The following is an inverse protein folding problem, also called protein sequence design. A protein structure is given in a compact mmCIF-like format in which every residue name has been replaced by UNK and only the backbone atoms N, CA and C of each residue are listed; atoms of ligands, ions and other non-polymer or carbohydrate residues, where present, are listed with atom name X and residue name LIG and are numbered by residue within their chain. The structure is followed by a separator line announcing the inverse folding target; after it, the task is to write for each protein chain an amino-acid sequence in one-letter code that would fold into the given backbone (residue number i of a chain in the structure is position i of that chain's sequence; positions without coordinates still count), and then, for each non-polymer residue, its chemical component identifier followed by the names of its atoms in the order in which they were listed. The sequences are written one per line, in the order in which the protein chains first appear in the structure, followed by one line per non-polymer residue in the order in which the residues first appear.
data_IF_741121279995
#
_entry.id   IF_741121279995
#
_cell.length_a   1.000
_cell.length_b   1.000
_cell.length_c   1.000
_cell.angle_alpha   90.00
_cell.angle_beta   90.00
_cell.angle_gamma   90.00
#
_symmetry.space_group_name_H-M   'P 1'
#
loop_
_entity.id
_entity.type
_entity.pdbx_description
1 polymer ?
#
# COMPACT_ATOMS: atom_id res chain seq x y z
N UNK A 1 -40.35 -38.36 -15.87
CA UNK A 1 -39.90 -38.88 -17.89
C UNK A 1 -39.95 -37.42 -18.61
N UNK A 2 -38.14 -37.04 -18.60
CA UNK A 2 -37.30 -37.18 -19.25
C UNK A 2 -37.46 -36.84 -20.65
N UNK A 3 -37.00 -36.39 -21.94
CA UNK A 3 -35.26 -35.57 -21.88
C UNK A 3 -35.03 -34.54 -22.86
N UNK A 4 -34.65 -34.03 -22.44
CA UNK A 4 -33.07 -33.64 -23.86
C UNK A 4 -33.29 -32.65 -24.78
N UNK A 5 -32.31 -32.00 -24.43
CA UNK A 5 -32.16 -30.84 -25.76
C UNK A 5 -31.60 -31.23 -26.91
N UNK A 6 -31.36 -29.88 -28.43
CA UNK A 6 -29.87 -29.78 -28.24
C UNK A 6 -29.52 -28.79 -28.90
N UNK A 7 -28.62 -27.63 -28.28
CA UNK A 7 -28.09 -26.88 -29.22
C UNK A 7 -28.27 -25.21 -30.30
N UNK A 8 -27.92 -24.55 -30.03
CA UNK A 8 -27.01 -23.75 -31.01
C UNK A 8 -26.04 -22.73 -30.29
N UNK A 9 -25.41 -21.81 -31.31
CA UNK A 9 -23.89 -21.72 -30.89
C UNK A 9 -23.21 -20.17 -31.11
N UNK A 10 -21.86 -19.84 -30.50
CA UNK A 10 -20.90 -18.94 -30.88
C UNK A 10 -21.05 -17.53 -30.53
N UNK A 11 -20.65 -17.23 -29.75
CA UNK A 11 -19.69 -15.66 -30.48
C UNK A 11 -18.72 -15.61 -29.17
N UNK A 12 -17.03 -15.73 -29.10
CA UNK A 12 -15.84 -15.07 -28.20
C UNK A 12 -15.80 -13.31 -28.53
N UNK A 13 -15.59 -12.98 -27.36
CA UNK A 13 -15.25 -11.22 -27.40
C UNK A 13 -14.10 -11.52 -25.99
N UNK A 14 -12.80 -10.95 -26.54
CA UNK A 14 -11.79 -10.95 -25.79
C UNK A 14 -11.51 -9.96 -24.97
N UNK A 15 -10.92 -9.78 -23.92
CA UNK A 15 -10.41 -8.72 -23.05
C UNK A 15 -9.72 -7.55 -23.63
N UNK A 16 -10.31 -6.29 -23.54
CA UNK A 16 -9.88 -4.63 -23.94
C UNK A 16 -8.57 -4.47 -23.66
N UNK A 17 -7.66 -3.85 -24.59
CA UNK A 17 -6.44 -3.29 -24.40
C UNK A 17 -6.13 -2.26 -23.61
N UNK A 18 -4.69 -2.32 -22.95
CA UNK A 18 -4.10 -1.27 -22.15
C UNK A 18 -4.31 0.18 -23.42
N UNK A 19 -4.75 0.89 -22.94
CA UNK A 19 -4.36 2.56 -23.78
C UNK A 19 -3.08 3.03 -22.98
N UNK A 20 -1.86 2.93 -23.67
CA UNK A 20 -0.60 3.76 -23.11
C UNK A 20 -0.81 4.97 -24.36
N UNK A 21 -0.95 6.31 -23.44
CA UNK A 21 -0.84 7.62 -24.14
C UNK A 21 -0.03 8.70 -23.30
N UNK A 22 1.10 8.69 -24.15
CA UNK A 22 2.19 9.94 -24.61
C UNK A 22 1.45 11.28 -25.28
N UNK A 23 1.13 12.19 -24.66
CA UNK A 23 0.89 13.24 -25.32
C UNK A 23 1.49 14.63 -24.59
N UNK A 24 2.66 15.18 -24.74
CA UNK A 24 3.54 16.40 -24.79
C UNK A 24 2.11 17.41 -24.25
N UNK A 25 2.03 17.99 -23.02
CA UNK A 25 2.41 19.90 -23.35
C UNK A 25 2.76 20.37 -22.50
N UNK A 26 3.65 21.63 -22.15
CA UNK A 26 3.94 23.25 -21.69
C UNK A 26 3.25 23.02 -20.46
N UNK A 27 4.00 23.48 -19.62
CA UNK A 27 3.14 23.96 -18.67
C UNK A 27 4.33 25.26 -17.59
N UNK A 28 3.19 26.41 -17.69
CA UNK A 28 3.97 27.62 -17.43
C UNK A 28 4.28 27.60 -15.93
N UNK A 29 5.56 28.23 -15.55
CA UNK A 29 5.72 28.69 -14.16
C UNK A 29 4.78 29.30 -13.55
N UNK A 30 4.66 28.29 -11.99
CA UNK A 30 4.21 28.94 -10.88
C UNK A 30 5.46 28.33 -9.86
N UNK A 31 6.49 29.55 -9.38
CA UNK A 31 7.42 29.30 -8.48
C UNK A 31 6.65 29.11 -7.35
N UNK A 32 7.15 28.40 -6.29
CA UNK A 32 7.73 27.88 -4.99
C UNK A 32 8.35 28.23 -4.29
N UNK A 33 9.10 29.35 -4.04
CA UNK A 33 10.19 29.53 -3.23
C UNK A 33 10.39 28.70 -2.12
N UNK A 34 11.14 28.13 -1.68
CA UNK A 34 10.87 27.33 -0.40
C UNK A 34 12.62 27.16 0.00
N UNK A 35 13.19 27.92 1.05
CA UNK A 35 14.52 28.27 1.49
C UNK A 35 15.34 26.98 2.12
N UNK A 36 16.77 27.21 1.30
CA UNK A 36 17.54 26.09 2.10
C UNK A 36 17.97 25.96 3.29
N UNK A 37 17.88 24.68 3.37
CA UNK A 37 18.45 24.03 5.08
C UNK A 37 18.73 22.26 4.48
N UNK A 38 20.56 22.80 4.86
CA UNK A 38 21.29 21.78 4.65
C UNK A 38 21.37 20.64 4.81
N UNK A 39 21.43 19.25 4.42
CA UNK A 39 21.50 18.16 4.32
C UNK A 39 22.96 17.71 4.94
N UNK A 40 22.94 17.36 5.97
CA UNK A 40 24.42 16.68 6.29
C UNK A 40 24.51 14.79 5.60
N UNK A 41 25.73 14.74 4.51
CA UNK A 41 25.81 13.59 3.78
C UNK A 41 26.23 12.38 4.74
N UNK A 42 25.88 11.35 4.39
CA UNK A 42 26.57 10.06 4.78
C UNK A 42 26.72 9.17 3.35
N UNK A 43 28.33 8.57 3.26
CA UNK A 43 28.80 7.68 2.56
C UNK A 43 28.29 6.37 3.11
N UNK A 44 28.13 5.55 2.03
CA UNK A 44 28.24 3.66 2.50
C UNK A 44 29.14 3.46 1.15
N UNK A 45 30.46 3.06 1.58
CA UNK A 45 31.36 2.51 1.05
C UNK A 45 30.97 1.15 0.48
N UNK A 46 31.01 0.97 -0.86
CA UNK A 46 30.67 -0.15 -2.16
C UNK A 46 32.53 -0.89 -1.76
N UNK A 47 32.34 -2.47 -1.45
CA UNK A 47 34.05 -3.44 -1.93
C UNK A 47 33.72 -4.51 -1.26
N UNK A 48 34.02 -5.81 -1.06
CA UNK A 48 33.67 -6.75 -2.43
C UNK A 48 33.74 -8.08 -1.93
N UNK A 49 33.84 -9.51 -3.09
CA UNK A 49 33.24 -10.04 -2.95
C UNK A 49 33.83 -11.26 -2.48
N UNK A 50 33.72 -12.50 -2.62
CA UNK A 50 33.59 -13.45 -2.08
C UNK A 50 34.15 -14.82 -0.78
N UNK A 51 32.95 -15.33 -0.54
CA UNK A 51 32.79 -17.15 -0.73
C UNK A 51 33.04 -17.71 1.17
N UNK A 52 31.69 -18.24 1.57
CA UNK A 52 31.73 -19.18 2.05
C UNK A 52 30.06 -19.84 2.06
N UNK A 53 30.40 -20.87 1.95
CA UNK A 53 28.77 -21.39 2.02
C UNK A 53 28.81 -22.11 3.59
N UNK A 54 27.54 -21.23 4.69
CA UNK A 54 27.22 -22.39 5.60
C UNK A 54 25.80 -22.08 6.17
N UNK A 55 25.04 -23.25 6.42
CA UNK A 55 24.38 -23.69 7.09
C UNK A 55 23.02 -22.72 7.81
N UNK A 56 21.54 -23.17 7.41
CA UNK A 56 20.48 -22.74 7.96
C UNK A 56 20.82 -22.39 8.98
N UNK A 57 21.04 -21.51 10.21
CA UNK A 57 20.30 -21.07 11.75
C UNK A 57 19.58 -20.25 11.59
N UNK A 58 17.90 -19.83 12.14
CA UNK A 58 17.09 -18.69 12.52
C UNK A 58 18.39 -18.37 13.18
N UNK A 59 18.81 -17.15 13.15
CA UNK A 59 19.59 -15.95 14.37
C UNK A 59 18.34 -15.44 15.14
N UNK A 60 17.92 -16.33 16.19
CA UNK A 60 17.22 -15.80 17.51
C UNK A 60 18.71 -15.33 18.51
N UNK A 61 18.85 -14.08 17.98
CA UNK A 61 19.68 -13.48 18.94
C UNK A 61 19.31 -12.83 20.08
N UNK A 62 19.67 -13.92 21.20
CA UNK A 62 19.87 -13.87 22.56
C UNK A 62 20.43 -12.17 23.13
N UNK A 63 19.24 -11.71 24.00
CA UNK A 63 19.85 -10.80 25.74
C UNK A 63 21.22 -10.74 26.12
N UNK A 64 21.19 -9.39 25.35
CA UNK A 64 22.30 -8.40 26.52
C UNK A 64 21.44 -7.78 27.52
N UNK A 65 21.67 -8.62 28.71
CA UNK A 65 21.02 -7.78 29.85
C UNK A 65 22.25 -6.73 30.54
N UNK A 66 21.76 -5.29 30.36
CA UNK A 66 21.55 -4.27 30.82
C UNK A 66 21.03 -3.95 32.24
N UNK A 67 21.85 -3.57 33.07
CA UNK A 67 21.14 -3.50 34.94
C UNK A 67 20.68 -2.03 34.69
N UNK A 68 20.55 -1.14 34.30
CA UNK A 68 19.91 0.20 33.75
C UNK A 68 18.43 -0.04 33.09
N UNK A 69 18.36 -1.12 32.67
CA UNK A 69 17.28 -1.18 31.47
C UNK A 69 16.04 -1.03 31.97
N UNK A 70 16.10 0.32 31.92
CA UNK A 70 14.08 0.85 31.35
C UNK A 70 14.07 0.00 30.34
N UNK A 71 13.10 -0.95 30.63
CA UNK A 71 12.37 -1.67 29.71
C UNK A 71 11.77 -1.43 28.51
N UNK A 72 12.45 -0.44 27.27
CA UNK A 72 12.15 -0.05 26.31
C UNK A 72 12.11 -1.36 25.45
N UNK A 73 10.24 -1.30 25.22
CA UNK A 73 9.88 -2.43 24.46
C UNK A 73 10.53 -2.24 22.91
N UNK A 74 10.87 -3.07 22.44
CA UNK A 74 11.99 -3.51 21.23
C UNK A 74 10.87 -3.32 19.93
N UNK A 75 11.36 -2.08 19.44
CA UNK A 75 10.42 -1.52 18.18
C UNK A 75 10.71 -2.66 17.56
N UNK A 76 9.40 -3.58 17.00
CA UNK A 76 10.10 -4.29 15.93
C UNK A 76 9.03 -4.27 14.58
N UNK A 77 10.24 -3.86 13.35
CA UNK A 77 9.33 -3.20 11.92
C UNK A 77 9.30 -4.71 11.41
N UNK A 78 8.34 -4.51 10.48
CA UNK A 78 7.95 -5.52 9.40
C UNK A 78 7.49 -4.80 8.30
N UNK A 79 8.08 -5.55 7.31
CA UNK A 79 8.30 -4.58 5.82
C UNK A 79 6.36 -5.25 5.36
N UNK A 80 6.00 -4.54 5.06
CA UNK A 80 4.82 -5.05 4.02
C UNK A 80 4.85 -4.65 2.91
N UNK A 81 4.10 -5.93 2.09
CA UNK A 81 3.98 -5.94 0.78
C UNK A 81 2.79 -5.17 0.42
N UNK A 82 3.55 -4.38 -0.72
CA UNK A 82 2.50 -3.30 -1.92
C UNK A 82 2.88 -3.98 -3.14
N UNK A 83 1.57 -4.09 -3.82
CA UNK A 83 1.20 -4.69 -4.98
C UNK A 83 2.37 -4.16 -6.21
N UNK A 84 2.11 -2.52 -5.90
CA UNK A 84 2.80 -1.95 -6.71
C UNK A 84 3.84 -1.19 -5.89
N UNK A 85 4.68 -1.77 -5.68
CA UNK A 85 5.84 -0.69 -5.09
C UNK A 85 6.55 -0.15 -5.58
N UNK A 86 6.29 0.13 -6.99
CA UNK A 86 7.55 1.06 -7.42
C UNK A 86 6.49 1.95 -8.74
N UNK A 87 7.05 3.07 -9.04
CA UNK A 87 6.35 3.81 -10.01
C UNK A 87 7.30 4.51 -11.02
N UNK A 88 7.54 3.99 -12.39
CA UNK A 88 8.45 4.85 -13.02
C UNK A 88 8.36 6.31 -13.38
N UNK A 89 7.12 6.91 -13.29
CA UNK A 89 6.49 8.02 -13.79
C UNK A 89 5.43 8.84 -13.06
N UNK A 90 5.54 8.85 -11.80
CA UNK A 90 4.61 9.33 -11.11
C UNK A 90 4.70 10.73 -11.17
N UNK A 91 3.40 11.04 -11.86
CA UNK A 91 2.50 12.50 -12.39
C UNK A 91 1.42 12.86 -11.72
N UNK A 92 0.11 12.18 -11.27
CA UNK A 92 -0.69 12.36 -10.91
C UNK A 92 -1.15 11.61 -9.16
N UNK A 93 -1.19 10.54 -8.98
CA UNK A 93 -1.68 10.08 -7.92
C UNK A 93 -1.47 8.41 -8.39
N UNK A 94 -1.14 7.84 -7.26
CA UNK A 94 -0.26 6.16 -7.03
C UNK A 94 -1.00 5.51 -5.72
N UNK A 95 -2.37 4.89 -6.09
CA UNK A 95 -2.76 4.06 -4.97
C UNK A 95 -2.11 3.02 -4.35
N UNK A 96 -1.82 3.02 -3.18
CA UNK A 96 -0.78 2.05 -2.81
C UNK A 96 -1.74 0.81 -2.21
N UNK A 97 -1.49 -0.65 -2.46
CA UNK A 97 -2.43 -1.30 -2.00
C UNK A 97 -1.61 -2.81 -0.87
N UNK A 98 -1.97 -3.13 0.11
CA UNK A 98 -1.83 -3.95 0.77
C UNK A 98 -2.64 -5.23 1.01
N UNK A 99 -2.42 -6.36 0.36
CA UNK A 99 -3.76 -7.52 0.31
C UNK A 99 -3.58 -8.00 1.81
N UNK A 100 -4.49 -8.19 2.44
CA UNK A 100 -4.67 -8.72 3.89
C UNK A 100 -4.78 -10.34 3.44
N UNK A 101 -4.04 -10.82 3.63
CA UNK A 101 -3.86 -12.35 3.53
C UNK A 101 -2.78 -13.46 4.17
N UNK A 102 -2.43 -14.89 4.82
CA UNK A 102 -1.54 -15.01 5.89
C UNK A 102 -0.23 -14.81 6.12
N UNK A 103 -0.10 -13.72 5.36
CA UNK A 103 1.62 -13.42 5.14
C UNK A 103 1.58 -12.16 5.69
N UNK A 104 0.27 -11.37 5.69
CA UNK A 104 -0.02 -9.86 6.55
C UNK A 104 0.97 -9.58 7.73
N UNK A 105 1.78 -8.33 7.86
CA UNK A 105 2.30 -8.53 9.17
C UNK A 105 1.50 -7.84 9.73
N UNK A 106 0.20 -7.22 9.46
CA UNK A 106 -0.72 -6.13 10.30
C UNK A 106 -1.87 -7.07 10.93
N UNK A 107 -2.07 -8.18 10.62
CA UNK A 107 -3.17 -9.24 11.02
C UNK A 107 -2.08 -10.08 12.39
N UNK A 108 -3.58 -10.07 13.10
CA UNK A 108 -3.37 -11.43 14.12
C UNK A 108 -2.93 -12.66 14.12
N UNK A 109 -1.79 -13.20 14.63
CA UNK A 109 -1.54 -14.76 13.96
C UNK A 109 -2.79 -15.36 14.11
N UNK A 110 -3.62 -15.67 15.05
CA UNK A 110 -4.76 -16.67 14.75
C UNK A 110 -5.29 -15.85 13.46
N UNK A 111 -5.81 -15.56 13.08
CA UNK A 111 -6.22 -14.62 11.93
C UNK A 111 -5.81 -15.25 10.80
N UNK A 112 -4.45 -15.06 10.33
CA UNK A 112 -3.29 -15.54 9.48
C UNK A 112 -3.71 -17.35 9.26
N UNK A 113 -3.84 -17.78 10.24
CA UNK A 113 -4.14 -19.18 10.68
C UNK A 113 -5.34 -19.85 9.69
N UNK A 114 -6.42 -18.98 10.31
CA UNK A 114 -7.67 -18.80 9.60
C UNK A 114 -7.50 -18.49 8.40
N UNK A 115 -6.97 -17.78 7.76
CA UNK A 115 -6.87 -17.73 6.31
C UNK A 115 -6.03 -19.12 5.85
N UNK A 116 -4.86 -19.34 6.33
CA UNK A 116 -4.24 -20.88 6.13
C UNK A 116 -5.02 -21.69 5.93
N UNK A 117 -6.29 -22.03 6.75
CA UNK A 117 -7.10 -23.28 7.15
C UNK A 117 -8.50 -23.25 5.96
N UNK A 118 -8.33 -21.64 5.70
CA UNK A 118 -9.94 -21.67 4.67
C UNK A 118 -9.14 -21.30 3.01
N UNK A 119 -7.72 -22.20 2.86
CA UNK A 119 -7.26 -22.38 1.60
C UNK A 119 -6.58 -20.91 0.86
N UNK A 120 -6.27 -19.79 2.05
CA UNK A 120 -5.59 -18.83 1.22
C UNK A 120 -7.25 -17.40 1.36
N UNK A 121 -8.05 -17.69 1.36
CA UNK A 121 -9.37 -17.33 1.19
C UNK A 121 -9.63 -16.46 2.66
N UNK A 122 -10.38 -15.35 2.13
CA UNK A 122 -10.56 -14.74 3.73
C UNK A 122 -11.97 -15.17 3.98
N UNK A 123 -11.86 -15.35 6.02
CA UNK A 123 -13.34 -16.07 6.39
C UNK A 123 -14.62 -15.38 6.28
N UNK A 124 -15.65 -15.72 5.47
CA UNK A 124 -16.80 -14.96 5.54
C UNK A 124 -17.59 -14.43 7.06
N UNK A 125 -17.10 -15.10 7.93
CA UNK A 125 -17.36 -14.83 9.61
C UNK A 125 -16.46 -13.56 9.95
N UNK A 126 -15.54 -12.93 9.29
CA UNK A 126 -15.00 -12.15 9.14
C UNK A 126 -15.00 -10.12 7.90
N UNK A 127 -16.27 -10.42 7.19
CA UNK A 127 -16.96 -9.86 6.12
C UNK A 127 -17.40 -9.09 6.93
N UNK A 128 -17.35 -8.64 7.98
CA UNK A 128 -17.50 -7.47 8.71
C UNK A 128 -16.45 -6.05 9.10
N UNK A 129 -16.94 -4.77 9.56
CA UNK A 129 -15.55 -3.43 9.27
C UNK A 129 -15.60 -4.15 11.04
N UNK A 130 -16.13 -4.17 11.96
CA UNK A 130 -15.63 -4.62 13.23
C UNK A 130 -14.92 -6.02 13.20
N UNK A 131 -14.96 -6.90 12.52
CA UNK A 131 -14.33 -8.24 12.46
C UNK A 131 -13.03 -7.91 11.72
N UNK A 132 -12.86 -7.13 10.85
CA UNK A 132 -11.74 -6.86 10.41
C UNK A 132 -11.27 -5.84 11.04
N UNK A 133 -11.60 -4.86 12.00
CA UNK A 133 -10.97 -3.62 12.78
C UNK A 133 -10.16 -4.78 14.02
N UNK A 134 -11.10 -6.02 14.59
CA UNK A 134 -10.42 -6.99 15.63
C UNK A 134 -9.75 -7.84 14.98
N UNK A 135 -9.42 -7.83 13.16
CA UNK A 135 -8.06 -8.70 13.18
C UNK A 135 -7.15 -7.75 12.61
N UNK A 136 -6.82 -6.82 12.64
CA UNK A 136 -5.61 -6.12 12.64
C UNK A 136 -5.08 -6.31 13.88
N UNK A 137 -3.80 -5.82 14.05
CA UNK A 137 -3.05 -5.47 15.32
C UNK A 137 -1.38 -5.24 14.18
N UNK A 138 -1.14 -4.12 15.03
CA UNK A 138 -0.24 -3.29 14.73
C UNK A 138 -0.02 -1.80 15.45
N UNK A 139 0.95 -1.28 15.36
CA UNK A 139 0.89 -0.04 16.21
C UNK A 139 1.39 1.49 15.19
N UNK A 140 1.92 1.30 14.35
CA UNK A 140 1.72 2.07 13.41
C UNK A 140 2.30 1.56 12.13
N UNK A 141 1.74 2.33 11.27
CA UNK A 141 2.31 1.92 9.30
C UNK A 141 3.53 3.51 8.93
N UNK A 142 4.46 3.08 8.97
CA UNK A 142 5.42 4.01 7.99
C UNK A 142 5.71 3.83 6.64
N UNK A 143 4.98 4.96 5.77
CA UNK A 143 4.94 4.95 4.49
C UNK A 143 6.39 5.67 4.13
N UNK A 144 6.97 5.67 3.27
CA UNK A 144 8.23 5.98 2.85
C UNK A 144 7.99 6.10 1.34
N UNK A 145 8.19 7.19 0.98
CA UNK A 145 8.33 7.58 -0.61
C UNK A 145 9.95 7.94 -0.98
N UNK A 146 10.79 7.51 -1.94
CA UNK A 146 11.93 8.27 -2.51
C UNK A 146 11.73 8.01 -4.08
N UNK A 147 12.16 9.07 -4.66
CA UNK A 147 12.20 8.81 -5.82
C UNK A 147 13.36 10.31 -6.45
N UNK A 148 13.42 10.33 -7.84
CA UNK A 148 14.45 11.97 -8.27
C UNK A 148 13.34 12.72 -8.86
N UNK A 149 13.56 14.18 -8.47
CA UNK A 149 13.03 15.40 -9.00
C UNK A 149 13.32 15.42 -10.38
N UNK A 150 12.52 15.47 -11.45
CA UNK A 150 12.45 15.97 -12.83
C UNK A 150 13.32 17.25 -13.23
N UNK A 151 12.90 18.00 -11.84
CA UNK A 151 13.11 19.42 -12.31
C UNK A 151 14.61 19.63 -11.61
N UNK A 152 15.03 18.92 -10.89
CA UNK A 152 16.24 19.45 -10.54
C UNK A 152 17.50 17.97 -9.97
N UNK A 153 16.81 17.05 -10.70
CA UNK A 153 17.84 15.81 -10.91
C UNK A 153 18.18 15.08 -9.41
N UNK A 154 17.67 16.29 -8.50
CA UNK A 154 18.01 15.38 -7.03
C UNK A 154 17.15 14.27 -6.61
N UNK A 155 17.67 13.57 -5.74
CA UNK A 155 17.06 12.74 -5.06
C UNK A 155 15.84 13.36 -4.35
N UNK A 156 14.47 12.89 -3.70
CA UNK A 156 13.58 13.76 -3.20
C UNK A 156 12.73 12.25 -1.92
N UNK A 157 12.78 12.83 -0.99
CA UNK A 157 12.06 11.79 0.16
C UNK A 157 10.51 12.44 0.94
N UNK A 158 10.36 11.46 1.08
CA UNK A 158 8.77 11.77 1.58
C UNK A 158 8.37 10.88 2.42
N UNK A 159 8.09 11.00 4.11
CA UNK A 159 7.27 9.83 4.98
C UNK A 159 6.12 10.16 5.66
N UNK A 160 5.54 9.11 5.73
CA UNK A 160 3.72 9.68 6.67
C UNK A 160 4.10 8.69 7.68
N UNK A 161 3.84 8.50 8.71
CA UNK A 161 3.45 7.79 9.61
C UNK A 161 2.02 7.66 9.72
N UNK A 162 1.01 6.60 10.04
CA UNK A 162 -0.18 6.30 10.48
C UNK A 162 -0.53 5.37 11.56
N UNK A 163 -1.29 5.60 12.38
CA UNK A 163 -1.57 5.22 13.79
C UNK A 163 -2.70 4.45 13.15
N UNK A 164 -3.21 3.49 14.62
CA UNK A 164 -4.15 2.62 13.94
C UNK A 164 -5.38 3.62 14.19
N UNK A 165 -5.79 4.85 14.63
CA UNK A 165 -6.96 5.31 14.87
C UNK A 165 -6.96 6.49 12.98
N UNK A 166 -5.51 6.06 12.29
CA UNK A 166 -5.93 6.96 10.93
C UNK A 166 -6.11 5.76 10.13
N UNK A 167 -7.01 4.50 10.27
CA UNK A 167 -7.54 3.29 9.27
C UNK A 167 -9.08 3.40 9.15
N UNK A 168 -9.67 3.60 8.24
CA UNK A 168 -10.95 3.96 7.84
C UNK A 168 -11.21 2.21 7.29
N UNK A 169 -12.25 1.21 8.06
CA UNK A 169 -12.23 -0.01 7.58
C UNK A 169 -14.14 0.41 6.97
N UNK A 170 -13.91 -0.37 5.90
CA UNK A 170 -14.97 -1.02 5.01
C UNK A 170 -15.71 0.58 3.97
N UNK A 171 -13.93 1.45 3.93
CA UNK A 171 -13.92 2.22 3.21
C UNK A 171 -13.61 2.33 1.90
N UNK A 172 -13.76 2.93 0.72
CA UNK A 172 -12.90 3.15 -0.66
C UNK A 172 -12.76 4.38 -0.84
N UNK A 173 -11.44 5.09 -1.47
CA UNK A 173 -11.50 6.31 -2.30
C UNK A 173 -12.16 6.27 -3.31
N UNK A 174 -13.33 7.69 -3.25
CA UNK A 174 -13.83 7.91 -4.63
C UNK A 174 -12.88 8.31 -5.72
N UNK A 175 -13.63 7.86 -7.04
CA UNK A 175 -12.57 8.30 -7.98
C UNK A 175 -12.12 9.90 -8.16
N UNK A 176 -11.38 10.57 -7.74
CA UNK A 176 -11.07 11.71 -8.11
C UNK A 176 -10.46 12.11 -9.84
N UNK A 177 -10.48 11.09 -10.79
CA UNK A 177 -9.91 11.04 -12.29
C UNK A 177 -11.21 12.48 -12.45
N UNK A 178 -11.39 12.96 -13.38
CA UNK A 178 -12.39 13.60 -14.36
C UNK A 178 -11.62 14.30 -15.45
N UNK A 179 -12.51 13.91 -16.40
CA UNK A 179 -12.99 14.30 -17.64
C UNK A 179 -12.86 15.79 -17.97
N UNK A 180 -11.81 17.00 -18.49
CA UNK A 180 -12.48 18.21 -18.57
C UNK A 180 -13.26 18.30 -19.65
N UNK A 181 -13.48 19.23 -20.37
CA UNK A 181 -14.53 20.16 -21.30
C UNK A 181 -13.77 19.83 -22.86
N UNK A 182 -12.30 20.02 -22.45
CA UNK A 182 -11.54 19.82 -23.69
C UNK A 182 -10.50 18.83 -23.46
N UNK A 183 -11.07 17.87 -22.99
CA UNK A 183 -11.30 16.33 -23.31
C UNK A 183 -9.64 16.09 -22.02
N UNK A 184 -9.43 16.77 -21.72
CA UNK A 184 -8.19 16.23 -20.88
C UNK A 184 -8.36 15.60 -19.19
N UNK A 185 -7.98 14.66 -19.19
CA UNK A 185 -7.80 14.14 -17.97
C UNK A 185 -7.15 14.72 -16.41
N UNK A 186 -8.01 15.45 -16.11
CA UNK A 186 -7.57 16.16 -14.90
C UNK A 186 -7.98 15.36 -13.28
N UNK A 187 -7.25 15.51 -12.16
CA UNK A 187 -7.10 15.56 -11.06
C UNK A 187 -7.67 16.16 -9.91
N UNK A 188 -9.49 15.87 -9.18
CA UNK A 188 -9.65 16.57 -7.95
C UNK A 188 -8.66 16.57 -6.58
N UNK A 189 -8.17 17.42 -6.54
CA UNK A 189 -7.49 16.97 -5.37
C UNK A 189 -8.18 17.06 -4.09
N UNK A 190 -9.70 18.00 -4.54
CA UNK A 190 -10.24 18.43 -2.82
C UNK A 190 -11.06 17.00 -2.62
N UNK A 191 -11.34 16.05 -3.54
CA UNK A 191 -11.76 14.71 -3.29
C UNK A 191 -10.41 13.38 -2.90
N UNK A 192 -8.99 14.25 -2.56
CA UNK A 192 -7.99 13.42 -2.33
C UNK A 192 -8.24 12.11 -1.07
N UNK A 193 -8.98 13.00 0.43
CA UNK A 193 -9.01 12.03 1.15
C UNK A 193 -11.04 11.45 1.17
N UNK A 194 -11.52 12.14 0.30
CA UNK A 194 -13.13 11.64 0.19
C UNK A 194 -13.29 10.03 0.27
N UNK A 195 -13.54 9.50 0.81
CA UNK A 195 -14.46 7.86 0.67
C UNK A 195 -15.73 7.43 1.00
N UNK A 196 -16.18 6.98 0.11
CA UNK A 196 -17.55 6.66 0.55
C UNK A 196 -17.39 4.74 0.74
N UNK A 197 -18.69 4.12 1.73
CA UNK A 197 -18.72 3.03 2.01
C UNK A 197 -18.77 2.06 0.79
N UNK A 198 -17.61 0.35 1.68
CA UNK A 198 -18.17 -0.36 0.82
C UNK A 198 -18.97 -1.31 0.59
N UNK A 199 -19.66 -2.06 -0.43
CA UNK A 199 -20.65 -2.94 -0.17
C UNK A 199 -20.50 -4.48 0.57
N UNK A 200 -21.38 -4.83 1.43
CA UNK A 200 -21.43 -6.03 1.68
C UNK A 200 -21.08 -6.27 3.04
N UNK A 201 -20.21 -5.14 3.62
CA UNK A 201 -19.42 -5.37 5.10
C UNK A 201 -19.71 -4.34 5.92
N UNK A 202 -20.56 -3.48 5.69
CA UNK A 202 -20.10 -2.25 6.02
C UNK A 202 -19.30 -0.83 6.53
N UNK A 203 -19.25 0.39 6.53
CA UNK A 203 -18.58 1.11 6.82
C UNK A 203 -18.31 1.51 8.76
N UNK A 204 -17.57 1.66 9.35
CA UNK A 204 -17.16 1.98 10.58
C UNK A 204 -17.99 3.69 10.60
N UNK A 205 -18.09 3.90 11.87
CA UNK A 205 -18.42 5.57 12.28
C UNK A 205 -17.11 5.93 11.65
N UNK A 206 -17.40 7.05 10.58
CA UNK A 206 -16.09 8.05 10.05
C UNK A 206 -16.32 9.14 11.61
N UNK A 207 -14.89 9.50 12.34
CA UNK A 207 -14.81 10.23 13.22
C UNK A 207 -15.21 11.64 12.55
N UNK A 208 -16.35 12.58 13.47
CA UNK A 208 -16.69 13.60 12.67
C UNK A 208 -16.07 14.66 13.33
N UNK A 209 -14.65 15.49 12.62
CA UNK A 209 -13.73 16.48 12.91
C UNK A 209 -14.56 17.58 13.74
#
# INVERSE_FOLDING_TARGET
SGQLLPFNSRSHSAPGSIIDTSSDYSDSNRTWSYSEGAAPSMFINRLGALGARFSHRRDHHSIIEDPSSRFVSKRLFSKMMIEASDHPFFKRVWLARHTLNDSSPILKPKIRRMIRRNQGFWPNQLNSHDAVRDALQFNQILVSLNGVSNVSASDVYAQKIYDFVDINIGYQFVNILYRDPDGSLKVDTDLINDVREQDGGGGEPLLSD
#
